data_IF_269210202395
#
_entry.id   IF_269210202395
#
_cell.length_a   1.000
_cell.length_b   1.000
_cell.length_c   1.000
_cell.angle_alpha   90.00
_cell.angle_beta   90.00
_cell.angle_gamma   90.00
#
_symmetry.space_group_name_H-M   'P 1'
#
loop_
_entity.id
_entity.type
_entity.pdbx_description
1 polymer ?
#
# COMPACT_ATOMS: atom_id res chain seq x y z
N UNK A 1 1.50 90.71 -13.55
CA UNK A 1 2.18 89.31 -13.93
C UNK A 1 0.94 89.01 -13.17
N UNK A 2 0.27 87.98 -13.70
CA UNK A 2 -0.83 87.00 -13.12
C UNK A 2 -0.04 85.39 -13.01
N UNK A 3 -0.37 85.08 -11.61
CA UNK A 3 0.47 83.87 -11.61
C UNK A 3 -0.71 82.74 -11.52
N UNK A 4 -1.14 81.59 -12.57
CA UNK A 4 -1.71 80.56 -13.11
C UNK A 4 -1.49 79.51 -12.17
N UNK A 5 -2.34 79.15 -11.14
CA UNK A 5 -2.63 77.56 -10.40
C UNK A 5 -3.00 77.19 -11.11
N UNK A 6 -2.02 75.76 -11.15
CA UNK A 6 -2.00 74.65 -11.92
C UNK A 6 -2.96 73.43 -11.31
N UNK A 7 -4.13 73.23 -11.26
CA UNK A 7 -4.86 72.06 -9.97
C UNK A 7 -4.64 70.85 -11.00
N UNK A 8 -4.11 69.99 -10.52
CA UNK A 8 -3.42 68.79 -11.00
C UNK A 8 -4.67 67.93 -9.92
N UNK A 9 -5.94 67.38 -10.72
CA UNK A 9 -7.10 66.14 -10.76
C UNK A 9 -6.12 64.61 -10.77
N UNK A 10 -5.92 64.22 -9.38
CA UNK A 10 -5.40 62.70 -9.21
C UNK A 10 -6.59 62.09 -9.74
N UNK A 11 -6.74 61.53 -10.76
CA UNK A 11 -8.15 60.09 -10.46
C UNK A 11 -7.27 59.00 -9.60
N UNK A 12 -7.72 58.66 -8.96
CA UNK A 12 -8.20 57.26 -8.53
C UNK A 12 -8.38 56.16 -8.72
N UNK A 13 -8.05 55.53 -9.67
CA UNK A 13 -8.50 53.69 -10.53
C UNK A 13 -8.66 53.25 -8.97
N UNK A 14 -9.97 53.08 -8.66
CA UNK A 14 -9.97 51.43 -7.29
C UNK A 14 -10.18 50.60 -8.86
N UNK A 15 -9.14 49.30 -8.39
CA UNK A 15 -9.50 48.60 -8.72
C UNK A 15 -10.24 47.56 -8.53
N UNK A 16 -11.60 47.33 -8.50
CA UNK A 16 -12.77 46.31 -7.74
C UNK A 16 -12.12 45.01 -8.23
N UNK A 17 -11.17 44.09 -8.00
CA UNK A 17 -11.10 42.67 -7.79
C UNK A 17 -12.57 42.17 -7.66
N UNK A 18 -12.93 41.63 -8.46
CA UNK A 18 -14.08 40.77 -7.95
C UNK A 18 -14.04 39.43 -7.94
N UNK A 19 -14.18 39.11 -6.95
CA UNK A 19 -14.00 37.51 -6.79
C UNK A 19 -14.29 36.57 -7.71
N UNK A 20 -13.44 36.30 -8.40
CA UNK A 20 -13.58 34.69 -9.43
C UNK A 20 -14.86 33.64 -8.76
N UNK A 21 -15.69 34.33 -9.06
CA UNK A 21 -17.15 33.21 -8.71
C UNK A 21 -17.14 31.88 -9.62
N UNK A 22 -15.72 31.11 -9.29
CA UNK A 22 -15.91 29.88 -9.82
C UNK A 22 -16.95 29.18 -9.30
N UNK A 23 -17.78 29.07 -10.35
CA UNK A 23 -19.12 28.26 -10.71
C UNK A 23 -19.02 26.98 -10.45
N UNK A 24 -19.50 26.18 -9.21
CA UNK A 24 -19.49 24.82 -8.92
C UNK A 24 -19.86 23.83 -10.03
N UNK A 25 -19.18 23.52 -10.94
CA UNK A 25 -19.66 22.61 -11.93
C UNK A 25 -20.82 21.72 -11.64
N UNK A 26 -21.38 21.10 -11.54
CA UNK A 26 -22.66 20.44 -11.38
C UNK A 26 -22.15 19.03 -11.80
N UNK A 27 -22.43 18.26 -10.97
CA UNK A 27 -21.50 16.93 -11.10
C UNK A 27 -22.78 16.00 -12.45
N UNK A 28 -21.85 15.64 -13.38
CA UNK A 28 -22.35 14.86 -14.52
C UNK A 28 -23.34 14.09 -14.15
N UNK A 29 -23.93 13.94 -15.14
CA UNK A 29 -25.13 12.37 -15.33
C UNK A 29 -24.43 11.23 -14.93
N UNK A 30 -24.96 10.43 -13.97
CA UNK A 30 -25.58 9.06 -13.59
C UNK A 30 -25.73 7.94 -14.67
N UNK A 31 -25.27 6.96 -15.37
CA UNK A 31 -25.84 6.44 -16.18
C UNK A 31 -25.62 5.29 -15.51
N UNK A 32 -27.07 4.12 -15.61
CA UNK A 32 -27.56 2.50 -15.00
C UNK A 32 -26.58 1.55 -15.89
N UNK A 33 -25.80 0.90 -15.21
CA UNK A 33 -25.03 -0.51 -16.09
C UNK A 33 -25.64 -1.34 -15.90
N UNK A 34 -27.36 -1.63 -15.27
CA UNK A 34 -27.89 -2.32 -15.08
C UNK A 34 -29.40 -2.08 -15.02
N UNK A 35 -30.36 -2.64 -16.06
CA UNK A 35 -31.50 -2.09 -16.21
C UNK A 35 -32.73 -2.97 -15.48
N UNK A 36 -32.07 -3.72 -14.47
CA UNK A 36 -33.07 -4.35 -13.31
C UNK A 36 -33.77 -5.67 -14.12
N UNK A 37 -33.52 -5.88 -15.81
CA UNK A 37 -34.26 -6.64 -16.72
C UNK A 37 -33.20 -8.03 -17.34
N UNK A 38 -32.28 -7.09 -17.88
CA UNK A 38 -31.64 -8.15 -18.66
C UNK A 38 -30.43 -7.54 -18.35
N UNK A 39 -29.03 -8.44 -18.71
CA UNK A 39 -27.86 -8.54 -19.09
C UNK A 39 -27.28 -8.09 -20.04
N UNK A 40 -27.95 -7.31 -21.29
CA UNK A 40 -27.96 -6.07 -22.23
C UNK A 40 -26.29 -5.25 -21.39
N UNK A 41 -25.47 -5.29 -22.31
CA UNK A 41 -24.03 -4.52 -21.91
C UNK A 41 -23.19 -5.35 -21.14
N UNK A 42 -23.33 -6.43 -20.75
CA UNK A 42 -22.48 -7.52 -20.42
C UNK A 42 -22.12 -8.78 -21.15
N UNK A 43 -20.35 -8.87 -20.74
CA UNK A 43 -20.11 -10.37 -21.49
C UNK A 43 -19.86 -11.40 -20.04
N UNK A 44 -20.01 -12.57 -20.49
CA UNK A 44 -19.31 -13.50 -19.62
C UNK A 44 -18.33 -13.54 -19.64
N UNK A 45 -17.13 -14.20 -19.14
CA UNK A 45 -15.69 -13.86 -19.45
C UNK A 45 -15.36 -14.84 -18.39
N UNK A 46 -13.99 -15.61 -18.70
CA UNK A 46 -13.59 -16.35 -17.66
C UNK A 46 -14.19 -17.17 -17.10
N UNK A 47 -14.05 -18.54 -17.08
CA UNK A 47 -14.65 -19.34 -16.05
C UNK A 47 -16.33 -20.00 -16.35
N UNK A 48 -16.67 -20.87 -15.92
CA UNK A 48 -18.46 -21.46 -15.85
C UNK A 48 -19.71 -21.20 -15.30
N UNK A 49 -19.07 -19.94 -14.22
CA UNK A 49 -20.32 -19.77 -13.12
C UNK A 49 -21.60 -19.03 -14.15
N UNK A 50 -22.51 -19.28 -13.54
CA UNK A 50 -24.26 -18.72 -14.00
C UNK A 50 -24.04 -17.73 -13.72
N UNK A 51 -25.04 -16.65 -14.19
CA UNK A 51 -25.48 -15.41 -14.01
C UNK A 51 -26.87 -15.51 -14.46
N UNK A 52 -27.52 -14.84 -13.91
CA UNK A 52 -29.25 -14.74 -13.68
C UNK A 52 -29.39 -13.20 -13.05
N UNK A 53 -30.75 -12.81 -13.95
CA UNK A 53 -31.47 -11.55 -13.29
C UNK A 53 -33.09 -12.37 -12.92
N UNK A 54 -32.71 -12.37 -11.50
CA UNK A 54 -33.45 -12.73 -10.46
C UNK A 54 -34.55 -11.49 -9.65
N UNK A 55 -35.23 -10.81 -9.83
CA UNK A 55 -36.31 -10.08 -9.12
C UNK A 55 -35.34 -8.31 -9.40
N UNK A 56 -35.31 -7.98 -10.29
CA UNK A 56 -34.22 -7.22 -10.28
C UNK A 56 -32.60 -6.69 -9.73
N UNK A 57 -32.07 -8.41 -9.41
CA UNK A 57 -31.19 -8.52 -9.23
C UNK A 57 -30.41 -8.86 -10.06
N UNK A 58 -29.26 -9.05 -10.28
CA UNK A 58 -27.79 -10.09 -10.87
C UNK A 58 -27.54 -10.57 -9.96
N UNK A 59 -27.81 -12.09 -10.22
CA UNK A 59 -27.62 -13.33 -9.00
C UNK A 59 -26.40 -14.18 -9.65
N UNK A 60 -25.17 -14.20 -9.64
CA UNK A 60 -23.95 -14.85 -9.99
C UNK A 60 -23.81 -16.49 -8.73
N UNK A 61 -23.81 -17.56 -9.34
CA UNK A 61 -23.81 -18.37 -8.68
C UNK A 61 -22.36 -19.48 -8.51
N UNK A 62 -21.85 -20.20 -7.80
CA UNK A 62 -20.68 -20.50 -7.87
C UNK A 62 -20.34 -21.70 -8.44
N UNK A 63 -20.15 -22.57 -9.11
CA UNK A 63 -19.81 -23.64 -10.18
C UNK A 63 -18.30 -24.69 -9.46
N UNK A 64 -18.72 -25.67 -8.90
CA UNK A 64 -17.64 -26.74 -8.47
C UNK A 64 -16.80 -26.59 -9.83
N UNK A 65 -15.20 -26.51 -9.58
CA UNK A 65 -14.35 -26.85 -10.37
C UNK A 65 -14.32 -25.82 -11.85
N UNK A 66 -15.04 -24.60 -11.79
CA UNK A 66 -15.37 -23.32 -12.35
C UNK A 66 -13.93 -22.72 -12.54
N UNK A 67 -13.14 -22.25 -12.95
CA UNK A 67 -12.16 -21.20 -12.60
C UNK A 67 -13.17 -19.63 -12.06
N UNK A 68 -12.13 -18.91 -11.85
CA UNK A 68 -13.17 -17.16 -11.58
C UNK A 68 -13.85 -17.28 -12.51
N UNK A 69 -14.97 -16.40 -12.61
CA UNK A 69 -15.55 -16.59 -13.80
C UNK A 69 -16.17 -14.64 -13.25
N UNK A 70 -16.38 -13.97 -14.81
CA UNK A 70 -17.01 -12.48 -13.98
C UNK A 70 -17.91 -11.87 -15.57
N UNK A 71 -18.89 -11.48 -15.01
CA UNK A 71 -19.57 -10.97 -15.70
C UNK A 71 -19.20 -8.91 -16.39
N UNK A 72 -18.67 -8.97 -17.11
CA UNK A 72 -18.10 -7.51 -17.78
C UNK A 72 -18.90 -6.92 -18.49
N UNK A 73 -18.70 -5.54 -18.12
CA UNK A 73 -19.11 -4.12 -19.07
C UNK A 73 -18.46 -4.46 -20.59
N UNK A 74 -19.73 -4.17 -21.54
CA UNK A 74 -18.69 -4.59 -23.21
C UNK A 74 -18.29 -3.11 -22.85
N UNK A 75 -18.06 -2.27 -22.39
CA UNK A 75 -17.99 -0.70 -22.47
C UNK A 75 -16.38 -0.88 -21.21
N UNK A 76 -15.70 0.42 -21.67
CA UNK A 76 -14.45 0.32 -20.87
C UNK A 76 -14.06 1.71 -20.48
N UNK A 77 -13.85 2.11 -19.36
CA UNK A 77 -13.99 3.12 -18.15
C UNK A 77 -12.79 3.53 -18.17
N UNK A 78 -12.19 4.80 -17.86
CA UNK A 78 -10.86 5.48 -17.63
C UNK A 78 -11.11 6.19 -16.16
N UNK A 79 -11.88 7.19 -16.06
CA UNK A 79 -12.16 7.79 -14.96
C UNK A 79 -13.29 7.64 -14.86
N UNK A 80 -13.89 7.50 -13.34
CA UNK A 80 -15.10 7.23 -13.58
C UNK A 80 -15.05 6.98 -11.98
N UNK A 81 -17.04 7.49 -10.88
CA UNK A 81 -17.40 6.87 -9.97
C UNK A 81 -18.08 5.83 -10.04
N UNK A 82 -18.08 4.74 -9.93
CA UNK A 82 -19.22 3.65 -9.70
C UNK A 82 -19.79 3.34 -8.18
N UNK A 83 -21.09 3.66 -8.47
CA UNK A 83 -21.64 2.73 -6.65
C UNK A 83 -22.31 1.44 -7.65
N UNK A 84 -22.62 0.56 -6.67
CA UNK A 84 -23.33 -0.63 -6.38
C UNK A 84 -23.91 -1.15 -5.17
N UNK A 85 -24.78 -1.95 -4.84
CA UNK A 85 -25.32 -2.77 -3.85
C UNK A 85 -24.90 -4.55 -3.83
N UNK A 86 -24.10 -4.93 -2.81
CA UNK A 86 -23.46 -6.50 -3.33
C UNK A 86 -24.03 -6.95 -2.07
N UNK A 87 -24.33 -7.94 -2.23
CA UNK A 87 -24.65 -8.77 -1.27
C UNK A 87 -23.77 -10.67 -1.18
N UNK A 88 -23.42 -11.10 -0.51
CA UNK A 88 -23.05 -12.32 0.19
C UNK A 88 -23.90 -12.70 1.26
N UNK A 89 -23.42 -14.05 1.52
CA UNK A 89 -24.87 -14.33 2.93
C UNK A 89 -23.59 -15.45 3.55
N UNK A 90 -22.59 -15.97 2.76
CA UNK A 90 -21.50 -16.58 4.29
C UNK A 90 -19.89 -15.99 4.02
N UNK A 91 -19.31 -16.30 4.91
CA UNK A 91 -18.03 -16.21 5.23
C UNK A 91 -17.22 -17.06 4.31
N UNK A 92 -17.68 -18.00 3.97
CA UNK A 92 -16.56 -19.25 3.16
C UNK A 92 -16.79 -18.78 2.07
N UNK A 93 -17.75 -17.62 1.41
CA UNK A 93 -18.28 -17.01 -0.22
C UNK A 93 -16.93 -15.76 0.07
N UNK A 94 -16.32 -15.42 -1.32
CA UNK A 94 -15.77 -14.80 -1.84
C UNK A 94 -16.14 -14.06 -3.12
N UNK A 95 -15.67 -12.86 -3.51
CA UNK A 95 -16.64 -12.15 -4.63
C UNK A 95 -15.63 -10.94 -4.90
N UNK A 96 -15.84 -10.00 -6.05
CA UNK A 96 -15.12 -8.87 -5.98
C UNK A 96 -15.79 -7.96 -6.94
N UNK A 97 -15.37 -6.67 -6.79
CA UNK A 97 -15.53 -5.96 -7.85
C UNK A 97 -14.58 -5.68 -9.08
N UNK A 98 -14.42 -6.12 -10.45
CA UNK A 98 -13.03 -5.61 -11.38
C UNK A 98 -13.03 -4.31 -11.71
N UNK A 99 -12.14 -3.26 -11.74
CA UNK A 99 -11.76 -1.88 -12.20
C UNK A 99 -10.88 -2.10 -13.37
N UNK A 100 -11.04 -1.10 -13.99
CA UNK A 100 -10.08 -1.03 -15.51
C UNK A 100 -9.29 -2.09 -15.50
N UNK A 101 -10.15 -3.35 -15.64
CA UNK A 101 -9.08 -4.59 -15.94
C UNK A 101 -9.40 -5.23 -17.00
N UNK A 102 -9.00 -5.84 -17.36
CA UNK A 102 -8.50 -6.45 -18.96
C UNK A 102 -8.74 -8.52 -18.81
N UNK A 103 -9.30 -8.66 -19.85
CA UNK A 103 -9.12 -10.15 -20.20
C UNK A 103 -8.19 -10.60 -21.48
N UNK A 104 -7.34 -11.81 -20.81
CA UNK A 104 -6.42 -12.51 -21.79
C UNK A 104 -7.15 -13.73 -22.31
N UNK A 105 -7.53 -14.27 -23.59
CA UNK A 105 -8.39 -15.15 -23.82
C UNK A 105 -9.72 -14.80 -24.93
N UNK A 106 -9.94 -16.14 -24.58
CA UNK A 106 -11.13 -16.18 -25.64
C UNK A 106 -12.74 -16.87 -24.99
N UNK A 107 -13.47 -16.43 -24.65
CA UNK A 107 -14.70 -16.53 -24.04
C UNK A 107 -14.73 -17.09 -23.14
N UNK A 108 -14.56 -18.07 -22.35
CA UNK A 108 -14.34 -18.87 -21.05
C UNK A 108 -13.39 -19.18 -20.95
N UNK A 109 -12.05 -19.21 -21.43
CA UNK A 109 -10.63 -19.63 -21.78
C UNK A 109 -10.24 -18.77 -21.42
N UNK A 110 -9.51 -18.12 -20.49
CA UNK A 110 -8.39 -16.82 -20.23
C UNK A 110 -8.76 -16.78 -19.08
N UNK A 111 -8.05 -15.49 -18.63
CA UNK A 111 -8.09 -14.59 -17.36
C UNK A 111 -8.33 -13.49 -17.19
N UNK A 112 -8.64 -12.84 -16.27
CA UNK A 112 -9.44 -11.61 -16.06
C UNK A 112 -8.27 -10.97 -15.14
N UNK A 113 -7.51 -9.93 -15.09
CA UNK A 113 -6.51 -9.30 -15.21
C UNK A 113 -6.79 -7.83 -14.54
N UNK A 114 -6.34 -7.56 -13.41
CA UNK A 114 -6.25 -6.13 -12.85
C UNK A 114 -7.16 -5.96 -11.50
N UNK A 115 -6.59 -4.22 -11.08
CA UNK A 115 -7.63 -4.11 -9.84
C UNK A 115 -8.81 -4.65 -9.64
N UNK A 116 -8.90 -5.42 -8.04
CA UNK A 116 -10.60 -5.91 -7.60
C UNK A 116 -10.60 -4.86 -6.47
N UNK A 117 -11.75 -4.75 -6.62
CA UNK A 117 -12.07 -4.09 -4.82
C UNK A 117 -13.16 -5.43 -4.70
N UNK A 118 -12.41 -5.90 -3.66
CA UNK A 118 -13.06 -7.25 -2.98
C UNK A 118 -13.88 -7.42 -2.05
N UNK A 119 -14.83 -8.37 -2.24
CA UNK A 119 -15.80 -8.92 -0.95
C UNK A 119 -15.07 -10.26 -0.67
N UNK A 120 -14.16 -9.89 0.35
CA UNK A 120 -13.92 -11.01 1.50
C UNK A 120 -14.49 -11.11 3.08
N UNK A 121 -15.82 -11.11 3.03
CA UNK A 121 -16.23 -11.72 4.39
C UNK A 121 -15.67 -12.73 5.72
N UNK A 122 -14.49 -13.27 4.98
CA UNK A 122 -14.05 -14.70 5.69
C UNK A 122 -13.52 -13.77 7.25
N UNK A 123 -12.50 -14.47 7.97
CA UNK A 123 -11.54 -14.22 9.53
C UNK A 123 -10.91 -12.70 9.10
N UNK A 124 -10.35 -12.61 8.04
CA UNK A 124 -9.78 -11.37 7.55
C UNK A 124 -10.48 -10.25 7.48
N UNK A 125 -11.82 -10.12 7.16
CA UNK A 125 -12.69 -8.81 6.86
C UNK A 125 -11.79 -8.16 5.67
N UNK A 126 -11.61 -8.49 4.57
CA UNK A 126 -10.82 -7.66 3.80
C UNK A 126 -11.75 -7.03 2.76
N UNK A 127 -12.86 -6.87 2.78
CA UNK A 127 -14.31 -6.61 1.99
C UNK A 127 -13.69 -5.33 1.75
N UNK A 128 -13.55 -4.71 0.63
CA UNK A 128 -13.30 -3.23 0.07
C UNK A 128 -12.16 -2.77 -0.01
N UNK A 129 -10.86 -3.64 0.63
CA UNK A 129 -9.57 -4.05 -0.14
C UNK A 129 -9.35 -3.89 -1.51
N UNK A 130 -8.17 -3.86 -1.76
CA UNK A 130 -8.10 -3.73 -3.42
C UNK A 130 -6.46 -4.66 -3.80
N UNK A 131 -7.25 -5.85 -4.86
CA UNK A 131 -6.40 -7.24 -5.07
C UNK A 131 -6.20 -6.40 -6.62
N UNK A 132 -5.11 -7.35 -6.93
CA UNK A 132 -4.58 -7.23 -8.09
C UNK A 132 -4.65 -8.58 -9.01
N UNK A 133 -5.93 -8.66 -9.72
CA UNK A 133 -5.98 -9.82 -10.22
C UNK A 133 -5.40 -11.17 -11.05
N UNK A 134 -5.01 -11.80 -10.82
CA UNK A 134 -3.66 -12.76 -11.71
C UNK A 134 -2.34 -11.85 -11.72
N UNK A 135 -2.21 -10.64 -10.93
CA UNK A 135 -0.74 -10.26 -10.87
C UNK A 135 -0.17 -10.09 -9.85
N UNK A 136 0.03 -8.60 -9.19
CA UNK A 136 0.65 -8.37 -7.88
C UNK A 136 -0.14 -8.68 -6.52
N UNK A 137 -1.47 -9.77 -6.72
CA UNK A 137 -2.30 -10.08 -5.40
C UNK A 137 -2.56 -8.64 -4.84
N UNK A 138 -2.76 -8.81 -3.48
CA UNK A 138 -3.12 -7.49 -2.36
C UNK A 138 -2.42 -6.55 -2.23
N UNK A 139 -2.69 -5.53 -3.29
CA UNK A 139 -2.00 -4.32 -2.82
C UNK A 139 -2.80 -3.45 -1.67
N UNK A 140 -4.01 -3.62 -1.11
CA UNK A 140 -4.67 -2.69 -0.10
C UNK A 140 -5.31 -4.16 0.81
N UNK A 141 -4.53 -4.54 1.62
CA UNK A 141 -5.18 -5.59 2.77
C UNK A 141 -5.45 -4.97 4.06
N UNK A 142 -6.43 -5.07 4.33
CA UNK A 142 -7.09 -4.17 5.54
C UNK A 142 -6.57 -3.84 6.87
N UNK A 143 -5.69 -5.05 7.02
CA UNK A 143 -4.54 -4.42 7.91
C UNK A 143 -3.95 -3.25 7.86
N UNK A 144 -4.27 -2.44 7.11
CA UNK A 144 -3.78 -1.04 6.40
C UNK A 144 -4.74 -0.01 7.05
N UNK A 145 -6.13 -0.61 7.45
CA UNK A 145 -7.49 0.14 7.54
C UNK A 145 -8.10 -0.53 8.77
N UNK A 146 -7.21 -0.81 9.80
CA UNK A 146 -8.47 -2.38 10.71
C UNK A 146 -10.12 -1.56 11.13
N UNK A 147 -9.86 -0.62 10.84
CA UNK A 147 -11.22 0.41 11.08
C UNK A 147 -12.34 -0.40 10.45
N UNK A 148 -11.55 -0.43 8.79
CA UNK A 148 -13.02 -0.62 7.82
C UNK A 148 -13.22 -2.06 8.04
N UNK A 149 -12.68 -2.99 8.65
CA UNK A 149 -13.00 -4.41 8.69
C UNK A 149 -14.15 -4.89 8.93
N UNK A 150 -15.10 -3.96 9.97
CA UNK A 150 -16.33 -3.76 10.29
C UNK A 150 -17.66 -2.99 9.08
N UNK A 151 -16.95 -3.05 7.71
CA UNK A 151 -17.72 -2.07 7.17
C UNK A 151 -18.45 -3.02 6.34
N UNK A 152 -18.15 -4.22 6.20
CA UNK A 152 -19.47 -4.84 5.51
C UNK A 152 -20.39 -5.68 6.36
N UNK A 153 -21.51 -5.71 5.93
CA UNK A 153 -22.38 -7.00 6.41
C UNK A 153 -22.75 -7.81 6.07
N UNK A 154 -22.60 -9.29 6.19
CA UNK A 154 -22.94 -10.27 5.98
C UNK A 154 -24.28 -11.03 5.89
N UNK A 155 -24.87 -11.13 4.71
CA UNK A 155 -26.27 -11.37 4.48
C UNK A 155 -27.39 -9.62 4.31
N UNK A 156 -26.80 -8.50 4.22
CA UNK A 156 -27.42 -7.68 3.58
C UNK A 156 -26.41 -7.28 2.88
N UNK A 157 -27.58 -6.39 1.85
CA UNK A 157 -26.77 -5.53 0.74
C UNK A 157 -26.15 -4.32 1.47
N UNK A 158 -24.91 -4.25 0.95
CA UNK A 158 -23.78 -3.10 1.17
C UNK A 158 -23.90 -2.11 -0.32
N UNK A 159 -23.91 -0.50 0.54
CA UNK A 159 -23.44 -0.20 -0.69
C UNK A 159 -21.83 0.29 -1.03
N UNK A 160 -21.38 0.13 -2.02
CA UNK A 160 -19.71 0.27 -2.22
C UNK A 160 -20.23 1.41 -3.51
N UNK A 161 -19.16 2.10 -3.06
CA UNK A 161 -18.80 3.56 -3.85
C UNK A 161 -17.02 3.18 -4.28
N UNK A 162 -16.63 2.98 -5.38
CA UNK A 162 -15.48 3.12 -5.71
C UNK A 162 -14.65 4.39 -6.97
N UNK A 163 -14.18 5.04 -6.44
CA UNK A 163 -13.67 6.04 -7.37
C UNK A 163 -12.17 6.06 -8.11
N UNK A 164 -12.03 5.92 -9.14
CA UNK A 164 -11.14 5.67 -10.14
C UNK A 164 -10.97 7.20 -10.86
N UNK A 165 -10.04 8.30 -10.44
CA UNK A 165 -10.24 9.64 -10.96
C UNK A 165 -8.43 9.75 -11.31
N UNK A 166 -8.29 9.81 -12.40
CA UNK A 166 -6.49 9.59 -12.68
C UNK A 166 -5.80 8.49 -12.27
N UNK A 167 -5.03 8.45 -11.59
CA UNK A 167 -3.91 7.21 -11.14
C UNK A 167 -4.55 7.07 -9.76
N UNK A 168 -5.47 7.36 -9.06
CA UNK A 168 -5.92 7.29 -7.99
C UNK A 168 -7.64 6.35 -7.63
N UNK A 169 -7.21 5.17 -6.95
CA UNK A 169 -8.50 4.37 -6.84
C UNK A 169 -8.49 4.52 -5.09
N UNK A 170 -10.20 5.15 -4.50
CA UNK A 170 -10.35 5.01 -3.52
C UNK A 170 -11.77 3.66 -3.21
N UNK A 171 -11.98 3.64 -2.02
CA UNK A 171 -13.01 2.78 -1.98
C UNK A 171 -13.84 2.90 -0.94
N UNK A 172 -15.30 3.00 -0.87
CA UNK A 172 -16.15 2.84 0.45
C UNK A 172 -17.17 2.27 0.80
N UNK A 173 -17.62 1.32 1.82
CA UNK A 173 -18.41 0.35 2.15
C UNK A 173 -19.32 0.94 3.02
N UNK A 174 -20.15 1.41 2.64
CA UNK A 174 -21.77 1.75 4.12
C UNK A 174 -21.26 2.97 4.27
N UNK A 175 -20.88 4.39 3.48
CA UNK A 175 -20.10 5.45 3.37
C UNK A 175 -18.62 4.97 4.60
N UNK A 176 -18.39 4.00 4.74
CA UNK A 176 -17.04 3.97 5.63
C UNK A 176 -15.54 3.86 4.38
N UNK A 177 -14.96 5.03 4.27
CA UNK A 177 -13.70 4.46 3.45
C UNK A 177 -12.95 3.54 4.04
N UNK A 178 -12.79 2.52 2.85
CA UNK A 178 -12.03 1.61 3.28
C UNK A 178 -10.44 1.66 2.78
N UNK A 179 -9.74 1.97 1.59
CA UNK A 179 -9.19 2.00 0.29
C UNK A 179 -8.44 2.77 -0.07
N UNK A 180 -7.31 3.58 0.14
CA UNK A 180 -6.67 4.52 -1.18
C UNK A 180 -5.70 3.93 -1.83
N UNK A 181 -5.32 3.55 -3.38
CA UNK A 181 -4.10 2.92 -4.11
C UNK A 181 -4.20 4.34 -4.88
N UNK A 182 -3.03 4.27 -4.95
CA UNK A 182 -2.37 5.55 -6.40
C UNK A 182 -1.18 4.37 -7.20
N UNK A 183 -1.95 4.28 -8.55
CA UNK A 183 -1.12 3.41 -9.25
C UNK A 183 -1.34 3.86 -11.09
N UNK A 184 -0.39 3.45 -11.88
CA UNK A 184 -0.50 4.35 -12.60
C UNK A 184 -0.25 2.94 -13.95
N UNK A 185 -1.03 1.63 -13.75
CA UNK A 185 -0.24 0.24 -14.35
C UNK A 185 -1.73 0.50 -15.67
N UNK A 186 -3.28 0.53 -14.88
CA UNK A 186 -3.56 0.13 -15.94
C UNK A 186 -4.61 1.69 -15.82
N UNK A 187 -4.77 2.36 -16.91
CA UNK A 187 -5.32 3.42 -16.86
C UNK A 187 -6.85 3.77 -17.54
N UNK A 188 -7.55 2.37 -18.05
CA UNK A 188 -8.31 2.39 -19.00
C UNK A 188 -8.93 0.78 -18.12
N UNK A 189 -10.46 0.24 -18.63
CA UNK A 189 -10.69 -1.20 -18.55
C UNK A 189 -11.87 -1.33 -18.38
N UNK A 190 -12.55 -2.57 -18.40
CA UNK A 190 -13.83 -2.87 -17.89
C UNK A 190 -14.35 -2.95 -16.58
N UNK A 191 -15.31 -2.75 -16.37
CA UNK A 191 -16.12 -3.07 -15.01
C UNK A 191 -16.50 -4.65 -14.76
N UNK A 192 -16.01 -4.88 -14.16
CA UNK A 192 -16.66 -6.51 -13.98
C UNK A 192 -17.25 -7.13 -12.52
N UNK A 193 -18.18 -8.00 -12.31
CA UNK A 193 -18.65 -8.88 -11.06
C UNK A 193 -18.41 -10.23 -10.97
N UNK A 194 -17.54 -10.87 -10.33
CA UNK A 194 -16.76 -11.65 -10.16
C UNK A 194 -17.63 -12.63 -9.14
N UNK A 195 -17.91 -13.91 -9.87
CA UNK A 195 -18.07 -15.15 -8.93
C UNK A 195 -16.50 -16.07 -8.45
N UNK A 196 -16.39 -16.14 -7.22
CA UNK A 196 -15.34 -17.17 -7.19
C UNK A 196 -15.02 -18.15 -7.54
N UNK A 197 -13.75 -19.09 -8.09
CA UNK A 197 -13.76 -20.18 -7.81
C UNK A 197 -14.04 -21.03 -6.60
N UNK A 198 -14.57 -22.52 -6.78
CA UNK A 198 -14.81 -22.87 -5.80
C UNK A 198 -14.13 -24.31 -6.24
N UNK A 199 -13.45 -25.23 -5.30
CA UNK A 199 -13.32 -26.59 -5.81
C UNK A 199 -13.95 -27.40 -4.49
N UNK A 200 -14.46 -27.20 -3.39
CA UNK A 200 -15.40 -28.56 -2.85
C UNK A 200 -17.22 -28.28 -3.11
N UNK A 201 -18.28 -29.22 -3.13
CA UNK A 201 -19.40 -29.25 -3.33
C UNK A 201 -20.19 -28.35 -2.00
N UNK A 202 -19.56 -28.39 -1.08
CA UNK A 202 -19.99 -26.84 -0.03
C UNK A 202 -20.07 -25.68 -0.45
N UNK A 203 -18.67 -25.37 -1.05
CA UNK A 203 -18.98 -24.18 -2.14
C UNK A 203 -19.48 -23.76 -2.95
N UNK A 204 -20.29 -24.87 -4.17
CA UNK A 204 -20.86 -24.83 -4.85
C UNK A 204 -22.18 -24.65 -4.53
N UNK A 205 -23.06 -23.88 -5.51
CA UNK A 205 -24.16 -22.99 -5.41
C UNK A 205 -24.47 -22.25 -4.89
N UNK A 206 -23.24 -21.87 -4.17
CA UNK A 206 -23.13 -19.80 -3.16
C UNK A 206 -23.46 -19.13 -3.96
N UNK A 207 -24.12 -18.04 -3.45
CA UNK A 207 -25.21 -16.92 -4.82
C UNK A 207 -24.06 -15.58 -4.18
N UNK A 208 -23.66 -15.04 -4.82
CA UNK A 208 -23.38 -13.42 -4.83
C UNK A 208 -24.50 -12.67 -5.53
N UNK A 209 -24.98 -11.29 -5.02
CA UNK A 209 -26.14 -10.25 -5.32
C UNK A 209 -25.44 -8.62 -6.21
N UNK A 210 -26.07 -8.31 -6.69
CA UNK A 210 -25.60 -7.47 -7.52
C UNK A 210 -27.12 -6.78 -7.87
N UNK A 211 -26.95 -5.09 -7.84
CA UNK A 211 -27.87 -4.50 -7.99
C UNK A 211 -27.70 -2.96 -7.60
N UNK A 212 -28.87 -1.96 -8.42
CA UNK A 212 -28.20 -0.60 -7.86
C UNK A 212 -27.10 -0.07 -8.94
N UNK A 213 -26.69 -0.57 -10.11
CA UNK A 213 -25.14 -0.54 -10.32
C UNK A 213 -25.02 1.00 -11.72
N UNK A 214 -24.57 1.45 -11.02
CA UNK A 214 -24.31 3.05 -11.63
C UNK A 214 -22.88 3.79 -12.05
N UNK A 215 -22.71 4.36 -13.03
CA UNK A 215 -21.06 4.90 -13.49
C UNK A 215 -21.55 6.56 -13.29
N UNK A 216 -20.43 7.16 -13.01
CA UNK A 216 -20.20 8.81 -13.40
C UNK A 216 -19.30 8.50 -13.84
N UNK A 217 -19.03 9.20 -15.11
CA UNK A 217 -17.94 9.22 -15.99
C UNK A 217 -17.26 10.78 -16.73
N UNK A 218 -18.23 11.75 -16.14
CA UNK A 218 -17.62 12.67 -16.18
C UNK A 218 -18.43 14.11 -15.05
N UNK A 219 -17.98 15.32 -15.09
CA UNK A 219 -17.67 16.31 -14.42
C UNK A 219 -17.20 15.65 -13.17
N UNK A 220 -16.30 14.52 -12.86
CA UNK A 220 -15.72 14.01 -11.77
C UNK A 220 -14.47 15.02 -10.66
N UNK A 221 -15.27 14.87 -9.31
CA UNK A 221 -14.30 16.06 -8.32
C UNK A 221 -14.03 14.57 -7.50
N UNK A 222 -12.71 14.06 -7.21
CA UNK A 222 -12.30 13.70 -6.10
C UNK A 222 -12.97 13.96 -4.70
N UNK A 223 -13.17 12.46 -3.96
CA UNK A 223 -13.60 12.64 -2.90
C UNK A 223 -12.54 13.11 -2.17
N UNK A 224 -12.86 13.85 -0.79
CA UNK A 224 -12.09 13.74 0.40
C UNK A 224 -11.69 12.56 0.80
N UNK A 225 -10.46 12.31 1.34
CA UNK A 225 -10.45 11.03 2.28
C UNK A 225 -9.68 11.22 3.62
N UNK A 226 -9.70 10.76 4.62
CA UNK A 226 -9.41 10.70 6.19
C UNK A 226 -7.96 10.54 6.05
N UNK A 227 -7.17 11.60 6.89
CA UNK A 227 -5.67 11.78 6.97
C UNK A 227 -5.34 10.79 7.70
N UNK A 228 -6.00 10.13 8.20
CA UNK A 228 -5.35 8.83 9.34
C UNK A 228 -5.17 7.58 8.47
N UNK A 229 -5.87 7.50 7.44
CA UNK A 229 -6.05 5.97 6.74
C UNK A 229 -4.45 6.08 5.62
N UNK A 230 -3.74 5.03 5.57
CA UNK A 230 -2.75 5.12 4.67
C UNK A 230 -2.97 4.82 2.86
N UNK A 231 -2.00 5.62 2.41
CA UNK A 231 -1.86 5.40 1.18
C UNK A 231 -1.12 4.32 0.13
N UNK A 232 -0.96 3.68 0.09
CA UNK A 232 -0.39 2.40 -0.68
C UNK A 232 -0.50 3.23 -2.18
N UNK A 233 1.07 3.47 -2.33
CA UNK A 233 1.40 4.78 -3.57
C UNK A 233 2.54 3.93 -4.40
N UNK A 234 2.33 2.95 -5.66
CA UNK A 234 2.84 2.11 -6.38
C UNK A 234 3.77 3.30 -7.02
N UNK A 235 3.58 5.03 -7.12
CA UNK A 235 4.35 5.10 -8.12
C UNK A 235 5.83 5.54 -7.34
N UNK A 236 6.61 5.07 -7.47
CA UNK A 236 8.38 4.89 -7.51
C UNK A 236 8.74 6.25 -6.98
N UNK A 237 9.43 6.65 -5.84
CA UNK A 237 9.56 7.55 -5.16
C UNK A 237 9.19 9.12 -5.27
N UNK A 238 7.58 9.14 -5.51
CA UNK A 238 6.91 10.08 -5.46
C UNK A 238 5.97 9.68 -4.46
N UNK A 239 5.28 11.08 -3.89
CA UNK A 239 4.59 11.49 -2.76
C UNK A 239 3.10 12.58 -3.93
N UNK A 240 1.78 12.09 -3.24
CA UNK A 240 0.51 12.88 -3.83
C UNK A 240 0.45 13.82 -3.37
N UNK A 241 0.23 14.80 -3.80
CA UNK A 241 -0.31 16.28 -3.01
C UNK A 241 -0.78 15.63 -1.65
N UNK A 242 -2.24 15.04 -1.60
CA UNK A 242 -2.37 14.38 -0.26
C UNK A 242 -1.65 13.73 0.73
N UNK A 243 -0.62 13.34 0.23
CA UNK A 243 0.59 12.75 1.01
C UNK A 243 1.48 13.80 1.92
N UNK A 244 1.73 14.32 0.54
CA UNK A 244 2.56 15.67 0.98
C UNK A 244 1.62 16.31 2.10
N UNK A 245 0.22 16.58 2.03
CA UNK A 245 -0.12 17.71 2.72
C UNK A 245 -0.81 17.14 4.16
N UNK A 246 -0.49 15.44 4.19
CA UNK A 246 -0.49 14.81 5.34
C UNK A 246 0.82 14.79 6.39
N UNK A 247 1.48 15.54 5.86
CA UNK A 247 3.45 15.07 6.69
C UNK A 247 4.15 14.09 6.00
N UNK A 248 3.74 13.10 4.97
CA UNK A 248 4.63 12.01 4.40
C UNK A 248 5.86 13.11 3.53
N UNK A 249 7.07 12.91 3.99
CA UNK A 249 8.44 13.58 3.01
C UNK A 249 9.29 12.02 2.73
N UNK A 250 9.80 12.29 1.63
CA UNK A 250 10.70 11.21 0.68
C UNK A 250 11.96 11.68 1.64
N UNK A 251 12.57 10.26 1.78
CA UNK A 251 14.34 10.27 2.63
C UNK A 251 15.01 9.78 1.28
N UNK A 252 14.00 9.00 0.13
CA UNK A 252 14.78 9.29 -1.20
C UNK A 252 14.11 9.68 -2.49
N UNK A 253 14.57 10.92 -2.86
CA UNK A 253 13.90 11.25 -4.16
C UNK A 253 14.15 10.70 -5.61
N UNK A 254 15.18 9.22 -5.42
CA UNK A 254 15.20 8.31 -6.67
C UNK A 254 16.04 8.63 -7.78
N UNK A 255 17.08 10.03 -6.95
CA UNK A 255 17.96 10.77 -8.05
C UNK A 255 19.20 11.24 -7.40
N UNK A 256 19.50 11.19 -6.22
CA UNK A 256 20.71 11.71 -4.95
C UNK A 256 20.59 11.50 -3.55
N UNK A 257 21.60 11.39 -2.88
CA UNK A 257 22.25 11.03 -2.03
C UNK A 257 21.37 11.81 -1.01
N UNK A 258 20.76 13.06 -1.18
CA UNK A 258 20.44 14.03 -0.42
C UNK A 258 19.58 13.56 1.46
N UNK A 259 20.00 13.99 2.13
CA UNK A 259 19.30 13.13 3.65
C UNK A 259 20.16 12.26 4.31
N UNK A 260 21.44 11.38 3.48
CA UNK A 260 21.98 10.28 3.61
C UNK A 260 23.20 10.83 4.14
N UNK A 261 23.86 10.28 4.84
CA UNK A 261 25.52 9.83 5.49
C UNK A 261 25.99 8.61 5.96
N UNK A 262 26.84 8.25 5.41
CA UNK A 262 27.98 7.28 5.99
C UNK A 262 27.73 7.36 7.60
N UNK A 263 27.67 5.75 8.40
CA UNK A 263 27.71 6.09 9.23
C UNK A 263 29.34 6.27 9.98
N UNK A 264 30.45 6.25 8.95
CA UNK A 264 31.53 6.92 9.51
C UNK A 264 32.02 8.27 9.58
N UNK A 265 31.07 9.06 8.59
CA UNK A 265 31.43 10.21 8.49
C UNK A 265 30.40 11.14 7.93
N UNK A 266 30.51 12.25 7.49
CA UNK A 266 29.51 13.10 7.19
C UNK A 266 28.95 13.41 5.86
N UNK A 267 29.31 12.38 4.67
CA UNK A 267 29.80 12.58 3.86
C UNK A 267 28.89 11.48 3.35
N UNK A 268 27.57 10.65 2.01
CA UNK A 268 27.74 9.64 1.21
C UNK A 268 29.12 8.82 1.14
N UNK A 269 28.60 7.80 1.13
CA UNK A 269 29.90 6.77 0.82
C UNK A 269 30.61 6.92 -0.71
N UNK A 270 31.61 6.75 -0.78
CA UNK A 270 31.99 7.16 -2.41
C UNK A 270 32.19 5.84 -3.29
N UNK A 271 31.87 4.49 -2.46
CA UNK A 271 31.60 3.22 -2.89
C UNK A 271 31.01 2.60 -2.19
N UNK A 272 30.53 1.17 -2.47
CA UNK A 272 29.90 -0.02 -1.72
C UNK A 272 28.17 0.65 -1.76
N UNK A 273 27.85 1.87 -2.41
CA UNK A 273 26.72 2.35 -2.70
C UNK A 273 26.09 2.12 -4.16
N UNK A 274 25.13 2.63 -4.93
CA UNK A 274 24.99 3.37 -6.09
C UNK A 274 23.90 3.42 -6.14
N UNK A 275 23.36 4.70 -6.60
CA UNK A 275 21.99 5.40 -6.74
C UNK A 275 22.11 5.88 -8.57
N UNK A 276 20.85 4.52 -8.92
CA UNK A 276 20.80 4.81 -10.88
C UNK A 276 19.21 4.07 -11.07
N UNK A 277 18.70 4.55 -11.79
CA UNK A 277 17.17 4.70 -12.40
C UNK A 277 16.38 4.43 -11.23
N UNK A 278 16.46 5.41 -10.27
CA UNK A 278 15.41 5.72 -8.87
C UNK A 278 15.65 4.54 -7.90
N UNK A 279 16.89 3.82 -7.83
CA UNK A 279 17.47 2.89 -7.03
C UNK A 279 18.44 3.70 -6.01
N UNK A 280 18.59 3.03 -4.79
CA UNK A 280 19.73 3.26 -3.66
C UNK A 280 20.02 1.88 -3.66
N UNK A 281 21.18 1.52 -4.13
CA UNK A 281 21.28 0.02 -3.62
C UNK A 281 22.45 -0.32 -3.27
N UNK A 282 22.79 -1.01 -2.51
CA UNK A 282 24.06 -1.89 -1.82
C UNK A 282 24.72 -2.72 -3.25
N UNK A 283 26.02 -2.53 -3.19
CA UNK A 283 26.76 -3.05 -3.93
C UNK A 283 27.27 -4.44 -3.58
N UNK A 284 27.36 -5.03 -3.47
CA UNK A 284 27.87 -6.76 -3.39
C UNK A 284 29.83 -6.72 -2.99
N UNK A 285 29.90 -7.43 -2.09
CA UNK A 285 30.90 -7.61 -1.11
C UNK A 285 31.15 -8.58 -0.76
N UNK A 286 30.41 -9.50 -1.76
CA UNK A 286 30.60 -11.18 -1.41
C UNK A 286 30.55 -11.33 0.05
N UNK A 287 29.40 -10.29 0.70
CA UNK A 287 29.02 -11.12 1.71
C UNK A 287 29.78 -10.79 3.09
N UNK A 288 30.61 -9.51 2.84
CA UNK A 288 31.48 -9.40 3.46
C UNK A 288 30.87 -8.03 3.96
N UNK A 289 30.64 -7.77 5.67
CA UNK A 289 29.61 -7.03 6.21
C UNK A 289 30.53 -5.49 5.93
N UNK A 290 29.93 -4.31 5.58
CA UNK A 290 30.45 -3.43 6.13
C UNK A 290 31.95 -3.20 5.19
N UNK A 291 32.04 -3.95 4.46
CA UNK A 291 33.53 -4.09 3.70
C UNK A 291 33.92 -3.20 2.89
N UNK A 292 32.63 -2.68 2.12
CA UNK A 292 32.82 -1.50 1.12
C UNK A 292 31.92 -0.35 1.06
N UNK A 293 31.38 -0.33 1.78
CA UNK A 293 30.62 1.23 1.86
C UNK A 293 30.36 1.23 3.36
N UNK A 294 29.75 0.32 3.94
CA UNK A 294 28.98 0.48 5.21
C UNK A 294 27.79 0.78 5.25
N UNK A 295 27.25 1.37 6.51
CA UNK A 295 26.00 1.62 6.96
C UNK A 295 25.52 2.99 5.96
N UNK A 296 24.04 3.43 5.72
CA UNK A 296 24.23 4.86 5.38
C UNK A 296 23.00 4.81 6.49
N UNK A 297 23.20 6.62 7.18
CA UNK A 297 21.95 6.51 8.30
C UNK A 297 21.53 7.95 7.42
N UNK A 298 19.88 8.53 8.12
CA UNK A 298 19.02 10.11 7.54
C UNK A 298 20.25 10.47 8.43
N UNK A 299 20.55 12.00 8.11
CA UNK A 299 20.82 13.37 8.71
C UNK A 299 19.99 13.31 9.78
N UNK A 300 18.68 13.24 9.75
CA UNK A 300 17.64 13.54 10.59
C UNK A 300 17.63 12.32 11.59
N UNK A 301 16.99 12.82 12.68
CA UNK A 301 16.61 11.99 14.02
C UNK A 301 15.00 11.85 13.84
N UNK A 302 14.35 10.78 14.41
CA UNK A 302 13.10 10.52 14.55
C UNK A 302 12.76 9.83 15.81
N UNK A 303 11.96 10.18 16.15
CA UNK A 303 11.59 9.35 17.70
C UNK A 303 10.16 9.19 17.48
N UNK A 304 9.00 9.65 16.95
CA UNK A 304 7.46 8.90 16.47
C UNK A 304 7.40 8.87 15.08
N UNK A 305 7.16 7.94 14.50
CA UNK A 305 7.06 7.98 12.78
C UNK A 305 6.25 6.62 12.03
N UNK A 306 5.60 7.20 10.99
CA UNK A 306 5.46 5.93 10.48
C UNK A 306 7.21 5.84 8.87
N UNK A 307 7.78 4.97 8.70
CA UNK A 307 8.74 4.88 7.62
C UNK A 307 8.33 3.47 7.19
N UNK A 308 7.91 3.82 5.12
CA UNK A 308 7.75 2.96 4.42
C UNK A 308 8.74 2.95 3.13
N UNK A 309 8.67 1.46 3.26
CA UNK A 309 10.42 1.41 1.92
C UNK A 309 9.89 0.32 1.19
N UNK A 310 9.83 0.21 -0.04
CA UNK A 310 10.23 -0.99 -0.86
C UNK A 310 11.72 -1.50 -0.75
N UNK A 311 11.58 -2.68 -1.07
CA UNK A 311 13.06 -3.40 -1.28
C UNK A 311 13.10 -4.66 -2.23
N UNK A 312 14.11 -4.88 -2.89
CA UNK A 312 14.65 -6.12 -3.67
C UNK A 312 15.78 -6.59 -3.49
N UNK A 313 15.27 -8.18 -3.15
CA UNK A 313 16.49 -8.79 -2.82
C UNK A 313 17.27 -9.96 -3.77
N UNK A 314 18.39 -9.93 -4.11
CA UNK A 314 18.78 -11.44 -4.80
C UNK A 314 18.83 -12.30 -4.34
N UNK A 315 19.13 -13.65 -4.95
CA UNK A 315 19.22 -15.14 -4.19
C UNK A 315 20.08 -14.73 -3.23
N UNK A 316 19.60 -15.35 -1.91
CA UNK A 316 20.69 -15.54 -0.54
C UNK A 316 20.71 -13.75 0.26
N UNK A 317 20.70 -12.58 0.03
CA UNK A 317 20.75 -11.54 0.47
C UNK A 317 20.32 -11.58 1.27
N UNK A 318 21.52 -10.22 2.22
CA UNK A 318 20.78 -9.95 3.59
C UNK A 318 21.13 -8.33 4.22
N UNK A 319 20.05 -8.00 4.28
CA UNK A 319 20.22 -6.46 4.69
C UNK A 319 19.03 -6.22 5.68
N UNK A 320 19.03 -4.87 6.19
CA UNK A 320 17.69 -4.34 7.19
C UNK A 320 17.73 -2.56 7.18
N UNK A 321 16.40 -2.48 7.86
CA UNK A 321 16.16 -0.74 7.72
C UNK A 321 16.21 -0.87 9.60
N UNK A 322 17.42 0.19 10.07
CA UNK A 322 17.59 0.10 11.42
C UNK A 322 16.96 1.50 11.85
N UNK A 323 16.48 1.49 12.80
CA UNK A 323 15.81 2.54 13.90
C UNK A 323 16.21 2.92 14.66
N UNK A 324 15.76 3.95 15.48
CA UNK A 324 16.31 4.11 17.09
C UNK A 324 17.95 4.11 16.81
N UNK A 325 19.11 4.19 15.53
CA UNK A 325 20.01 3.83 15.35
C UNK A 325 20.83 5.15 16.19
N UNK A 326 21.59 5.08 17.15
CA UNK A 326 22.98 6.36 17.64
C UNK A 326 24.20 6.24 17.10
N UNK A 327 25.19 6.68 16.70
CA UNK A 327 26.12 6.72 16.26
C UNK A 327 27.22 6.78 17.36
N UNK A 328 26.61 6.75 18.79
CA UNK A 328 28.03 6.62 19.84
C UNK A 328 28.37 5.04 19.75
N UNK A 329 27.55 4.08 19.58
CA UNK A 329 27.39 2.47 19.64
C UNK A 329 28.15 1.51 18.04
N UNK A 330 28.89 2.29 17.29
CA UNK A 330 29.49 2.16 16.25
C UNK A 330 30.44 1.12 15.87
N UNK A 331 30.23 -0.12 15.59
CA UNK A 331 31.33 -1.18 15.43
C UNK A 331 31.72 -1.49 14.02
N UNK A 332 33.44 -1.15 13.38
CA UNK A 332 33.38 -1.68 11.90
C UNK A 332 32.43 -0.88 10.92
N UNK A 333 31.88 0.02 10.89
CA UNK A 333 31.22 0.59 10.40
C UNK A 333 29.91 0.41 9.94
N UNK A 334 29.17 -0.40 10.52
CA UNK A 334 27.97 -0.85 11.00
C UNK A 334 27.82 0.09 12.88
N UNK A 335 26.29 0.75 12.57
CA UNK A 335 25.89 1.45 13.81
C UNK A 335 24.59 0.28 14.49
N UNK A 336 24.41 0.38 15.86
CA UNK A 336 23.34 -0.22 16.42
C UNK A 336 21.85 0.52 16.80
N UNK A 337 21.20 -0.21 16.49
CA UNK A 337 19.47 -0.10 16.41
C UNK A 337 18.49 -1.44 16.56
N UNK A 338 17.32 -1.06 16.64
CA UNK A 338 16.11 -1.68 16.46
C UNK A 338 16.00 -2.06 14.94
N UNK A 339 16.09 -3.16 14.54
CA UNK A 339 16.40 -3.58 13.35
C UNK A 339 14.95 -4.45 12.24
N UNK A 340 14.38 -3.95 11.36
CA UNK A 340 13.40 -4.74 10.51
C UNK A 340 14.32 -5.69 9.88
N UNK A 341 14.52 -7.39 9.63
CA UNK A 341 15.37 -7.30 8.85
C UNK A 341 14.70 -7.43 7.01
N UNK A 342 15.54 -7.44 6.52
CA UNK A 342 15.53 -7.81 4.89
C UNK A 342 16.37 -8.65 4.56
N UNK A 343 15.34 -10.11 4.28
CA UNK A 343 16.43 -11.43 3.70
C UNK A 343 15.97 -11.87 3.63
N UNK A 344 16.56 -13.14 2.83
CA UNK A 344 16.18 -14.57 1.98
C UNK A 344 15.94 -15.22 2.86
N UNK A 345 14.42 -15.87 3.25
CA UNK A 345 14.82 -16.67 4.32
C UNK A 345 14.97 -18.31 3.88
N UNK A 346 14.67 -18.52 2.71
CA UNK A 346 15.24 -19.43 2.43
C UNK A 346 17.10 -20.32 1.98
N UNK A 347 17.52 -19.05 1.51
CA UNK A 347 18.66 -18.98 1.37
C UNK A 347 20.01 -18.47 2.54
N UNK A 348 19.29 -17.67 3.12
CA UNK A 348 20.71 -16.82 3.85
C UNK A 348 20.96 -17.82 5.16
N UNK A 349 21.62 -18.04 5.39
CA UNK A 349 22.01 -19.19 6.57
C UNK A 349 21.64 -18.53 7.71
N UNK A 350 21.90 -17.01 8.26
CA UNK A 350 21.37 -16.26 8.95
C UNK A 350 19.69 -16.28 9.43
N UNK A 351 18.94 -16.92 8.79
CA UNK A 351 17.54 -17.11 8.78
C UNK A 351 17.43 -18.18 9.59
N UNK A 352 18.29 -19.64 9.70
CA UNK A 352 18.38 -20.61 10.53
C UNK A 352 18.90 -20.37 11.46
N UNK A 353 19.07 -19.15 11.98
CA UNK A 353 20.00 -19.34 13.27
C UNK A 353 18.76 -18.17 14.13
N UNK A 354 19.34 -17.89 15.59
CA UNK A 354 18.45 -16.98 16.45
C UNK A 354 17.48 -17.87 17.49
N UNK A 355 16.61 -17.82 17.09
CA UNK A 355 15.65 -18.16 17.84
C UNK A 355 13.76 -18.23 17.61
N UNK A 356 13.19 -19.18 17.45
CA UNK A 356 11.91 -19.16 16.78
C UNK A 356 12.03 -18.86 15.85
N UNK A 357 13.02 -18.35 15.10
CA UNK A 357 12.75 -17.47 13.75
C UNK A 357 12.77 -15.69 13.86
N UNK A 358 13.57 -15.21 14.61
CA UNK A 358 13.45 -14.09 14.92
C UNK A 358 14.38 -13.35 14.15
N UNK A 359 14.79 -14.30 13.09
CA UNK A 359 16.00 -13.67 12.42
C UNK A 359 15.91 -13.61 10.81
N UNK A 360 14.52 -14.06 10.54
CA UNK A 360 13.37 -14.14 9.40
C UNK A 360 13.41 -12.52 9.02
N UNK A 361 13.18 -12.64 8.02
CA UNK A 361 12.53 -11.06 6.89
C UNK A 361 11.13 -10.61 7.89
N UNK A 362 11.33 -9.22 7.64
CA UNK A 362 10.05 -8.77 8.76
C UNK A 362 10.32 -8.86 10.33
N UNK A 363 11.18 -9.69 10.75
CA UNK A 363 11.72 -9.68 12.27
C UNK A 363 12.10 -8.65 12.51
N UNK A 364 11.46 -8.16 14.02
CA UNK A 364 12.40 -7.55 14.91
C UNK A 364 13.73 -8.37 15.13
N UNK A 365 14.75 -7.98 14.70
CA UNK A 365 15.98 -8.88 14.44
C UNK A 365 16.90 -9.30 15.87
N UNK A 366 16.81 -10.79 15.67
CA UNK A 366 16.87 -11.57 17.16
C UNK A 366 16.13 -11.30 18.65
N UNK A 367 15.15 -10.60 18.08
CA UNK A 367 14.20 -10.47 19.27
C UNK A 367 12.78 -10.76 19.06
N UNK A 368 11.98 -10.49 18.07
CA UNK A 368 10.39 -11.26 17.77
C UNK A 368 10.64 -11.89 16.50
N UNK A 369 10.20 -12.67 16.00
CA UNK A 369 9.82 -13.41 14.67
C UNK A 369 8.71 -12.51 14.34
N UNK A 370 8.78 -12.45 13.09
CA UNK A 370 7.51 -12.27 11.98
C UNK A 370 6.72 -12.89 11.64
N UNK A 371 5.03 -12.82 12.12
CA UNK A 371 4.42 -13.99 11.98
C UNK A 371 3.94 -13.14 10.49
N UNK A 372 4.07 -14.49 9.47
CA UNK A 372 4.03 -14.29 8.20
C UNK A 372 3.59 -15.42 7.47
N UNK A 373 2.75 -15.21 6.40
CA UNK A 373 2.04 -15.94 5.27
C UNK A 373 2.78 -16.15 4.27
N UNK A 374 3.83 -17.23 3.51
CA UNK A 374 4.40 -17.01 2.09
C UNK A 374 3.23 -16.62 1.01
N UNK A 375 2.63 -16.98 1.00
CA UNK A 375 1.46 -16.02 -0.21
C UNK A 375 1.26 -14.64 -0.15
N UNK A 376 1.92 -14.00 1.30
CA UNK A 376 2.04 -12.17 1.27
C UNK A 376 3.28 -11.70 0.76
N UNK A 377 4.17 -12.96 0.54
CA UNK A 377 5.28 -12.38 -0.11
C UNK A 377 5.76 -12.82 -1.00
N UNK A 378 6.35 -11.61 -1.82
CA UNK A 378 6.64 -11.55 -3.08
C UNK A 378 8.08 -11.99 -3.26
N UNK A 379 7.87 -12.76 -4.56
CA UNK A 379 9.20 -13.68 -4.36
C UNK A 379 10.67 -13.16 -4.90
N UNK A 380 11.57 -13.46 -4.51
CA UNK A 380 12.99 -12.99 -4.68
C UNK A 380 13.17 -12.73 -6.14
N UNK A 381 13.61 -11.38 -6.36
CA UNK A 381 14.12 -10.29 -7.78
C UNK A 381 12.51 -9.60 -7.38
N UNK A 382 11.90 -9.65 -6.78
CA UNK A 382 10.31 -9.10 -6.78
C UNK A 382 10.71 -7.94 -6.04
N UNK A 383 9.61 -6.71 -5.92
CA UNK A 383 9.55 -5.58 -5.08
C UNK A 383 8.69 -6.07 -4.16
N UNK A 384 9.08 -5.58 -2.58
CA UNK A 384 8.44 -5.73 -1.53
C UNK A 384 8.24 -4.40 -0.67
N UNK A 385 7.44 -4.32 -0.02
CA UNK A 385 7.17 -3.03 0.66
C UNK A 385 7.36 -3.47 2.53
N UNK A 386 8.37 -3.13 3.11
CA UNK A 386 8.41 -2.55 4.38
C UNK A 386 7.71 -1.63 5.04
N UNK A 387 6.98 -1.89 5.95
CA UNK A 387 6.60 -0.67 6.95
C UNK A 387 6.68 -0.61 8.41
N UNK A 388 7.50 0.21 9.18
CA UNK A 388 7.59 0.27 10.51
C UNK A 388 6.86 1.96 11.10
N UNK A 389 5.55 1.72 12.10
CA UNK A 389 5.28 2.91 12.56
C UNK A 389 5.84 2.60 14.10
N UNK A 390 6.47 3.65 14.54
CA UNK A 390 6.46 4.09 15.85
C UNK A 390 5.66 5.14 16.34
N UNK A 391 4.77 4.63 17.38
CA UNK A 391 3.91 5.67 17.86
C UNK A 391 4.15 6.21 19.54
N UNK A 392 3.78 7.39 19.97
CA UNK A 392 4.46 8.33 20.34
C UNK A 392 4.21 7.74 22.02
N UNK A 393 3.36 6.43 22.09
CA UNK A 393 3.26 5.66 23.47
C UNK A 393 4.55 4.13 22.88
N UNK A 394 5.40 4.28 22.32
CA UNK A 394 6.37 3.48 22.49
C UNK A 394 5.75 2.34 21.63
N UNK A 395 4.21 1.84 21.27
CA UNK A 395 3.97 0.90 20.45
C UNK A 395 4.36 1.20 19.36
N UNK A 396 4.70 -0.40 18.83
CA UNK A 396 5.75 -0.44 17.58
C UNK A 396 4.89 -1.65 16.75
N UNK A 397 5.29 -1.33 15.34
CA UNK A 397 4.08 -2.03 14.45
C UNK A 397 5.14 -2.59 13.23
N UNK A 398 5.53 -3.64 12.90
CA UNK A 398 5.66 -3.88 11.11
C UNK A 398 5.14 -5.26 11.03
N UNK A 399 5.26 -3.87 9.50
CA UNK A 399 4.25 -4.28 8.53
C UNK A 399 5.21 -5.28 7.03
N UNK A 400 4.53 -6.19 6.08
CA UNK A 400 5.18 -6.79 5.14
C UNK A 400 4.17 -6.86 4.25
N UNK A 401 4.23 -6.21 2.85
CA UNK A 401 3.33 -6.02 1.63
C UNK A 401 2.01 -5.71 2.56
N UNK A 402 2.27 -4.79 3.14
CA UNK A 402 0.43 -3.82 3.87
C UNK A 402 -0.29 -4.73 5.24
N UNK A 403 0.71 -6.28 5.02
CA UNK A 403 -0.19 -6.89 6.36
C UNK A 403 0.89 -7.08 7.69
N UNK A 404 0.24 -6.54 8.49
CA UNK A 404 1.10 -6.52 10.16
C UNK A 404 1.59 -8.19 10.41
N UNK A 405 2.69 -7.91 10.46
CA UNK A 405 3.47 -9.33 10.83
C UNK A 405 3.92 -8.95 12.45
N UNK A 406 4.48 -8.44 12.88
CA UNK A 406 4.54 -8.56 14.27
C UNK A 406 4.01 -7.13 15.27
N UNK A 407 3.74 -6.92 16.29
CA UNK A 407 3.95 -5.87 17.31
C UNK A 407 4.25 -5.10 18.54
N UNK A 408 4.83 -4.84 19.09
CA UNK A 408 5.47 -4.65 20.89
C UNK A 408 5.26 -3.58 21.28
N UNK A 409 6.01 -3.53 22.76
CA UNK A 409 6.00 -2.64 23.33
C UNK A 409 7.10 -1.69 23.74
N UNK A 410 8.08 -0.99 23.09
CA UNK A 410 9.52 -1.04 23.15
C UNK A 410 9.34 -0.24 24.87
N UNK A 411 10.59 -0.94 25.95
CA UNK A 411 10.84 -0.38 26.50
C UNK A 411 9.94 -1.26 27.96
N UNK A 412 9.02 -1.99 27.35
CA UNK A 412 8.14 -2.89 28.13
C UNK A 412 9.45 -3.97 29.07
N UNK A 413 8.71 -4.32 30.15
CA UNK A 413 9.43 -5.79 30.74
C UNK A 413 9.87 -6.77 29.94
N UNK A 414 8.69 -6.82 28.86
CA UNK A 414 8.69 -8.20 27.85
C UNK A 414 10.16 -7.99 27.05
N UNK A 415 9.95 -6.37 26.39
CA UNK A 415 11.34 -6.37 25.36
C UNK A 415 12.04 -6.08 26.43
N UNK A 416 12.76 -6.02 27.56
CA UNK A 416 13.93 -5.62 27.82
C UNK A 416 14.44 -7.00 28.92
N UNK A 417 13.82 -8.39 28.85
CA UNK A 417 14.14 -9.82 28.95
C UNK A 417 14.43 -10.12 27.16
N UNK A 418 13.55 -10.08 26.10
CA UNK A 418 13.98 -10.47 25.00
C UNK A 418 15.58 -9.62 24.56
N UNK A 419 15.57 -8.59 25.05
CA UNK A 419 16.82 -7.66 25.31
C UNK A 419 18.37 -8.55 25.86
N UNK A 420 17.92 -9.20 27.00
CA UNK A 420 18.59 -9.84 28.15
C UNK A 420 19.32 -11.17 27.37
N UNK A 421 18.40 -11.74 26.56
CA UNK A 421 18.86 -13.15 26.04
C UNK A 421 19.30 -13.05 24.36
N UNK A 422 19.37 -11.91 23.85
CA UNK A 422 19.73 -11.37 22.46
C UNK A 422 21.15 -11.20 22.48
N UNK A 423 21.74 -11.32 21.33
CA UNK A 423 23.08 -10.63 20.98
C UNK A 423 23.12 -9.00 21.40
N UNK A 424 22.09 -8.43 21.46
CA UNK A 424 22.01 -7.03 22.18
C UNK A 424 22.45 -6.81 23.85
N UNK A 425 22.37 -7.77 24.52
CA UNK A 425 22.73 -7.96 25.81
C UNK A 425 23.87 -7.08 26.21
N UNK A 426 24.77 -6.73 25.64
CA UNK A 426 26.24 -5.86 25.80
C UNK A 426 26.04 -4.81 25.81
N UNK A 427 24.50 -4.24 24.84
CA UNK A 427 24.26 -2.92 24.89
C UNK A 427 23.62 -2.07 25.92
N UNK A 428 23.79 -1.22 26.81
CA UNK A 428 23.16 -0.77 27.99
C UNK A 428 22.17 -0.18 26.80
N UNK A 429 20.97 -0.07 27.58
CA UNK A 429 19.45 0.60 26.94
C UNK A 429 19.37 0.32 25.32
N UNK A 430 19.46 -0.77 24.93
CA UNK A 430 19.60 -1.03 23.61
C UNK A 430 17.90 -0.54 22.99
N UNK A 431 18.16 0.08 22.20
CA UNK A 431 16.92 0.36 21.40
C UNK A 431 15.74 1.68 22.23
N UNK A 432 16.78 1.87 23.15
CA UNK A 432 15.89 2.92 24.10
C UNK A 432 15.90 4.35 24.02
N UNK A 433 16.90 4.76 23.03
CA UNK A 433 17.25 5.79 22.56
C UNK A 433 15.94 7.25 22.29
N UNK A 434 15.62 8.16 22.86
CA UNK A 434 14.01 9.03 22.86
C UNK A 434 13.94 9.61 21.08
N UNK A 435 14.96 9.70 20.67
CA UNK A 435 15.23 9.92 19.04
C UNK A 435 16.34 8.97 17.74
N UNK A 436 16.16 8.73 16.89
CA UNK A 436 17.67 7.84 16.64
C UNK A 436 17.64 7.89 14.59
N UNK A 437 18.47 7.96 14.03
CA UNK A 437 18.63 7.68 12.76
C UNK A 437 17.88 6.40 12.03
N UNK A 438 17.61 6.40 10.91
CA UNK A 438 16.83 5.41 9.99
C UNK A 438 18.21 5.04 9.19
N UNK A 439 18.01 3.39 9.29
CA UNK A 439 19.79 3.39 8.79
C UNK A 439 19.20 1.97 7.33
N UNK A 440 19.69 2.37 6.42
CA UNK A 440 20.15 1.08 5.53
C UNK A 440 21.43 0.36 5.83
N UNK A 441 21.05 -0.80 5.82
CA UNK A 441 22.58 -1.94 5.99
C UNK A 441 22.83 -2.41 4.95
N UNK A 442 24.60 -2.38 5.01
CA UNK A 442 25.50 -2.93 4.04
C UNK A 442 25.57 -4.27 4.73
N UNK A 443 25.03 -5.44 4.48
CA UNK A 443 25.29 -6.46 4.91
C UNK A 443 26.60 -7.48 3.70
N UNK A 444 26.68 -7.08 2.53
CA UNK A 444 28.02 -7.32 1.77
C UNK A 444 27.05 -8.07 0.89
N UNK A 445 25.56 -8.31 0.81
CA UNK A 445 25.09 -8.48 -0.56
C UNK A 445 24.36 -7.63 -1.00
N UNK A 446 23.87 -7.58 -2.42
CA UNK A 446 23.09 -7.14 -3.39
C UNK A 446 21.48 -6.60 -2.96
N UNK A 447 21.36 -5.42 -2.39
CA UNK A 447 19.92 -5.10 -2.46
C UNK A 447 19.55 -4.06 -2.64
N UNK A 448 18.82 -3.72 -3.18
CA UNK A 448 18.00 -2.63 -3.48
C UNK A 448 16.63 -2.01 -3.31
N UNK A 449 16.87 -0.62 -2.88
CA UNK A 449 15.85 0.25 -2.09
C UNK A 449 15.27 1.54 -3.09
N UNK A 450 13.67 1.73 -2.87
CA UNK A 450 12.93 2.59 -3.26
C UNK A 450 11.91 3.67 -2.39
N UNK A 451 11.17 4.27 -2.80
CA UNK A 451 9.91 4.77 -2.36
C UNK A 451 10.27 4.90 -0.92
N UNK A 452 11.15 5.12 -0.11
CA UNK A 452 11.64 5.74 1.35
C UNK A 452 10.82 6.78 1.48
N UNK A 453 9.56 6.54 2.39
CA UNK A 453 9.18 7.68 2.93
C UNK A 453 8.86 8.24 4.14
N UNK A 454 8.45 8.91 5.13
CA UNK A 454 8.65 8.95 6.65
C UNK A 454 7.83 10.02 6.93
N UNK A 455 6.49 9.71 7.74
CA UNK A 455 5.74 10.69 8.29
C UNK A 455 6.30 10.65 10.26
N UNK A 456 6.13 12.05 10.13
CA UNK A 456 6.32 11.81 12.05
C UNK A 456 5.03 11.97 12.58
N UNK A 457 5.07 11.44 13.87
CA UNK A 457 3.55 11.20 14.69
C UNK A 457 4.05 11.91 16.05
N UNK A 458 2.95 12.93 16.19
CA UNK A 458 3.07 13.58 17.88
C UNK A 458 1.55 13.46 18.32
#
# INVERSE_FOLDING_TARGET
>A
MKKLNLLLCIYVICFFMMPDCTTAQSPGPWHSLFDGKTLNGWNRTAGTADYKVENGVIVGTTVINSGNSFLVTKEVYRDFVLELDAKIESTESNSGIQIRSHFNGEGHQGKVYGQQVEIDPSNRNWSGGVYDEDRRQWLYPLDLNAKAKTAFKIGQYNHIKIECIGNETKTWINEIPVAYVVDTLDREGFVGLQVHAVTTQEQAGKKVYFKNIRIQTSSLKPSAFPADIYVVNNVPNFLTPYEKAHGWKLLFDGKTAAGWKSVKGETFPAKGWKITDGLITVLSSEGKEAANGGDIVTRDLYAAFDVSFDFKLTPGANSGLKYFVTLDEKTAGSAIGLEYQVLDDDLHPDAKLGRNGDRTLASLYDLIPANKQKRFIHPIGEWNTGRVIVYPNNHVEHYLNGVKVLEYERGSKDFEQLVSISKYNVWPNFGMAKAGHILLQDHGNQVSFRSIKIKELH
#
